data_IF_668271002938
#
_entry.id   IF_668271002938
#
_cell.length_a   1.000
_cell.length_b   1.000
_cell.length_c   1.000
_cell.angle_alpha   90.00
_cell.angle_beta   90.00
_cell.angle_gamma   90.00
#
_symmetry.space_group_name_H-M   'P 1'
#
loop_
_entity.id
_entity.type
_entity.pdbx_description
1 polymer ?
#
# COMPACT_ATOMS: atom_id res chain seq x y z
N UNK A 1 36.94 53.82 -26.75
CA UNK A 1 36.79 53.33 -25.36
C UNK A 1 34.93 53.31 -25.61
N UNK A 2 34.18 53.91 -26.14
CA UNK A 2 32.60 54.29 -25.89
C UNK A 2 32.13 52.49 -26.78
N UNK A 3 32.61 52.64 -27.90
CA UNK A 3 32.58 51.07 -28.72
C UNK A 3 32.55 49.42 -28.01
N UNK A 4 33.89 49.37 -27.33
CA UNK A 4 33.99 48.34 -26.35
C UNK A 4 33.47 47.91 -25.62
N UNK A 5 32.71 49.37 -24.52
CA UNK A 5 31.28 49.08 -23.96
C UNK A 5 30.42 48.29 -24.24
N UNK A 6 30.42 49.08 -25.39
CA UNK A 6 28.59 48.62 -25.62
C UNK A 6 28.76 47.09 -26.32
N UNK A 7 29.45 46.40 -26.96
CA UNK A 7 29.84 45.19 -27.04
C UNK A 7 29.96 44.44 -26.04
N UNK A 8 30.48 44.70 -25.32
CA UNK A 8 30.43 43.80 -23.52
C UNK A 8 29.01 43.72 -23.68
N UNK A 9 28.22 44.82 -23.17
CA UNK A 9 27.22 44.82 -22.71
C UNK A 9 26.42 44.41 -23.25
N UNK A 10 25.97 43.91 -24.43
CA UNK A 10 25.28 42.88 -25.74
C UNK A 10 25.39 41.37 -25.18
N UNK A 11 27.35 41.27 -25.14
CA UNK A 11 27.08 39.75 -25.21
C UNK A 11 27.20 39.14 -23.83
N UNK A 12 26.60 40.34 -22.78
CA UNK A 12 26.54 39.60 -21.54
C UNK A 12 24.55 39.71 -21.51
N UNK A 13 24.41 40.55 -21.66
CA UNK A 13 22.68 40.51 -21.77
C UNK A 13 22.02 39.42 -22.93
N UNK A 14 23.01 38.85 -24.28
CA UNK A 14 22.68 37.57 -24.82
C UNK A 14 22.52 36.56 -24.52
N UNK A 15 23.85 36.60 -23.26
CA UNK A 15 24.06 35.35 -22.31
C UNK A 15 23.41 34.75 -21.13
N UNK A 16 22.75 35.78 -21.20
CA UNK A 16 21.58 35.60 -19.26
C UNK A 16 20.20 35.36 -19.97
N UNK A 17 19.78 36.10 -21.25
CA UNK A 17 18.67 35.70 -22.29
C UNK A 17 18.80 34.47 -22.65
N UNK A 18 19.83 33.38 -22.88
CA UNK A 18 19.63 32.02 -23.19
C UNK A 18 19.60 31.35 -22.19
N UNK A 19 20.28 31.55 -21.13
CA UNK A 19 20.35 30.94 -19.94
C UNK A 19 18.98 31.15 -19.27
N UNK A 20 17.93 31.84 -19.30
CA UNK A 20 16.61 32.03 -18.73
C UNK A 20 15.51 30.79 -19.96
N UNK A 21 15.67 31.05 -21.05
CA UNK A 21 15.24 30.63 -21.95
C UNK A 21 15.61 28.65 -21.58
N UNK A 22 16.66 28.49 -21.74
CA UNK A 22 16.98 26.94 -21.34
C UNK A 22 16.23 26.57 -20.11
N UNK A 23 15.92 27.16 -19.03
CA UNK A 23 14.89 27.13 -17.54
C UNK A 23 13.72 26.85 -18.24
N UNK A 24 13.06 27.20 -19.08
CA UNK A 24 11.69 27.65 -19.73
C UNK A 24 11.04 26.13 -20.47
N UNK A 25 11.93 25.81 -20.49
CA UNK A 25 11.04 24.16 -21.53
C UNK A 25 10.13 23.76 -20.43
N UNK A 26 9.06 23.51 -20.52
CA UNK A 26 8.38 22.40 -19.80
C UNK A 26 8.16 21.15 -20.32
N UNK A 27 8.85 20.12 -19.41
CA UNK A 27 9.31 19.19 -19.21
C UNK A 27 7.75 18.25 -19.74
N UNK A 28 7.60 17.83 -20.94
CA UNK A 28 6.56 17.06 -21.19
C UNK A 28 6.70 15.70 -20.36
N UNK A 29 6.24 15.40 -19.15
CA UNK A 29 5.10 14.89 -19.05
C UNK A 29 5.98 13.69 -17.49
N UNK A 30 6.78 14.55 -16.66
CA UNK A 30 7.38 14.46 -15.55
C UNK A 30 5.89 14.82 -14.77
N UNK A 31 4.76 14.08 -14.16
CA UNK A 31 4.63 14.14 -13.06
C UNK A 31 5.39 14.06 -11.58
N UNK A 32 5.13 15.48 -10.74
CA UNK A 32 5.48 15.92 -9.80
C UNK A 32 4.93 14.68 -8.80
N UNK A 33 5.45 13.55 -7.98
CA UNK A 33 4.68 13.05 -7.45
C UNK A 33 5.52 14.02 -6.38
N UNK A 34 5.12 14.72 -5.36
CA UNK A 34 5.74 15.02 -4.71
C UNK A 34 4.89 15.12 -3.28
N UNK A 35 4.37 14.05 -2.85
CA UNK A 35 4.19 13.14 -1.60
C UNK A 35 3.75 11.90 -2.15
N UNK A 36 4.26 10.96 -1.18
CA UNK A 36 3.52 9.54 -0.79
C UNK A 36 3.25 9.34 0.79
N UNK A 37 2.73 10.34 1.08
CA UNK A 37 2.83 10.50 2.75
C UNK A 37 1.99 10.11 2.55
N UNK A 38 0.62 9.80 2.12
CA UNK A 38 -0.32 8.77 2.03
C UNK A 38 -1.67 9.82 2.30
N UNK A 39 -1.25 11.49 2.05
CA UNK A 39 -2.58 12.33 1.42
C UNK A 39 -2.98 12.68 0.50
N UNK A 40 -2.06 12.76 -0.54
CA UNK A 40 -2.14 12.76 -1.78
C UNK A 40 -1.27 12.58 -3.04
N UNK A 41 -2.28 11.61 -3.26
CA UNK A 41 -3.43 10.62 -3.27
C UNK A 41 -2.77 9.94 -1.80
N UNK A 42 -4.23 9.76 -1.67
CA UNK A 42 -4.96 8.51 -0.22
C UNK A 42 -4.27 7.20 -0.64
N UNK A 43 -3.62 6.80 0.48
CA UNK A 43 -3.56 5.27 0.36
C UNK A 43 -4.42 4.23 -0.15
N UNK A 44 -5.77 4.83 0.39
CA UNK A 44 -6.49 3.71 0.14
C UNK A 44 -7.80 4.48 0.71
N UNK A 45 -9.18 4.38 -0.01
CA UNK A 45 -10.31 5.11 -0.26
C UNK A 45 -11.47 4.06 -0.05
N UNK A 46 -12.54 4.65 0.52
CA UNK A 46 -13.93 3.11 0.04
C UNK A 46 -14.24 3.54 -1.27
N UNK A 47 -15.49 3.09 -1.63
CA UNK A 47 -15.73 2.78 -3.29
C UNK A 47 -16.85 4.18 -2.96
N UNK A 48 -16.71 5.03 -2.28
CA UNK A 48 -17.68 6.60 -2.44
C UNK A 48 -16.28 7.64 -2.21
N UNK A 49 -15.08 7.21 -2.53
CA UNK A 49 -13.92 8.36 -2.62
C UNK A 49 -13.44 8.49 -1.41
N UNK A 50 -14.21 8.12 0.25
CA UNK A 50 -13.99 8.74 1.47
C UNK A 50 -11.98 7.91 1.77
N UNK A 51 -11.46 8.62 2.13
CA UNK A 51 -10.07 8.15 2.71
C UNK A 51 -10.31 7.43 3.71
N UNK A 52 -9.63 6.52 3.47
CA UNK A 52 -9.50 5.15 5.02
C UNK A 52 -8.44 5.93 5.80
N UNK A 53 -9.02 5.82 7.31
CA UNK A 53 -7.28 6.53 8.06
C UNK A 53 -6.50 5.17 8.46
N UNK A 54 -5.37 5.25 8.49
CA UNK A 54 -4.01 4.33 8.67
C UNK A 54 -4.47 3.76 10.05
N UNK A 55 -5.31 4.17 10.84
CA UNK A 55 -6.12 3.64 11.84
C UNK A 55 -7.33 3.66 12.55
N UNK A 56 -7.85 2.96 12.95
CA UNK A 56 -9.74 2.84 13.30
C UNK A 56 -9.82 1.94 14.89
N UNK A 57 -10.67 2.35 15.55
CA UNK A 57 -11.45 1.84 16.50
C UNK A 57 -12.65 0.84 16.15
N UNK A 58 -12.87 0.79 14.77
CA UNK A 58 -13.94 0.52 14.26
C UNK A 58 -13.71 0.08 12.63
N UNK A 59 -14.12 -1.22 12.58
CA UNK A 59 -14.18 -1.70 11.15
C UNK A 59 -14.53 -0.63 9.70
N UNK A 60 -14.07 -0.42 8.49
CA UNK A 60 -14.64 0.04 7.46
C UNK A 60 -15.88 -0.76 7.44
N UNK A 61 -17.19 -0.25 7.04
CA UNK A 61 -18.37 0.06 6.95
C UNK A 61 -18.77 -0.75 4.91
N UNK A 62 -17.75 -0.14 4.39
CA UNK A 62 -17.69 -0.45 2.71
C UNK A 62 -16.51 -0.76 2.43
N UNK A 63 -16.51 -1.62 1.30
CA UNK A 63 -15.28 -2.10 0.43
C UNK A 63 -14.39 -0.98 0.25
N UNK A 64 -13.02 -1.04 0.16
CA UNK A 64 -11.81 -0.67 0.56
C UNK A 64 -11.24 -0.49 -1.24
N UNK A 65 -11.06 0.82 -1.55
CA UNK A 65 -9.87 0.85 -2.50
C UNK A 65 -8.44 0.60 -2.45
N UNK A 66 -7.92 -0.28 -2.32
CA UNK A 66 -6.52 -0.23 -2.29
C UNK A 66 -5.55 0.24 -3.17
N UNK A 67 -4.57 1.26 -2.95
CA UNK A 67 -3.27 1.08 -3.49
C UNK A 67 -3.02 2.10 -4.57
N UNK A 68 -4.31 3.21 -4.07
CA UNK A 68 -4.53 4.12 -5.07
C UNK A 68 -3.02 5.02 -5.48
N UNK A 69 -2.40 4.98 -4.17
CA UNK A 69 -0.81 5.34 -4.67
C UNK A 69 0.08 4.77 -5.74
N UNK A 70 -0.92 3.21 -6.31
CA UNK A 70 0.33 2.19 -7.19
C UNK A 70 1.14 3.57 -8.05
N UNK A 71 2.34 2.89 -8.18
CA UNK A 71 3.77 3.42 -8.86
C UNK A 71 3.80 2.88 -9.79
N UNK A 72 2.92 1.18 -9.95
CA UNK A 72 3.76 0.48 -11.24
C UNK A 72 3.02 0.62 -12.52
N UNK A 73 4.31 0.74 -13.62
CA UNK A 73 3.84 1.71 -14.75
C UNK A 73 2.96 1.06 -15.93
N UNK A 74 2.38 0.09 -15.25
CA UNK A 74 1.31 -0.84 -16.48
C UNK A 74 -0.27 -0.99 -15.26
N UNK A 75 -0.06 -1.40 -13.95
CA UNK A 75 -1.21 -1.06 -13.06
C UNK A 75 -1.16 -0.36 -11.93
N UNK A 76 -2.45 -0.21 -11.84
CA UNK A 76 -2.88 1.39 -10.57
C UNK A 76 -3.68 0.67 -9.55
N UNK A 77 -4.87 1.18 -8.99
CA UNK A 77 -5.30 0.67 -7.58
C UNK A 77 -5.96 -0.63 -8.05
N UNK A 78 -6.87 -0.75 -7.14
CA UNK A 78 -7.46 -2.07 -7.01
C UNK A 78 -8.84 -1.57 -7.88
N UNK A 79 -9.31 -1.99 -8.40
CA UNK A 79 -10.93 -2.00 -9.12
C UNK A 79 -12.27 -2.21 -8.17
N UNK A 80 -12.81 -0.85 -8.21
CA UNK A 80 -13.90 -0.59 -7.44
C UNK A 80 -14.56 -2.56 -7.30
N UNK A 81 -14.85 -3.54 -8.17
CA UNK A 81 -14.87 -4.78 -7.88
C UNK A 81 -14.53 -5.74 -7.44
N UNK A 82 -13.14 -5.64 -7.19
CA UNK A 82 -12.12 -5.95 -6.35
C UNK A 82 -11.74 -5.55 -5.08
N UNK A 83 -12.35 -4.17 -4.99
CA UNK A 83 -12.04 -4.17 -3.58
C UNK A 83 -12.38 -4.68 -1.98
N UNK A 84 -11.65 -4.45 -1.35
CA UNK A 84 -10.94 -5.41 -0.10
C UNK A 84 -12.68 -5.10 0.57
N UNK A 85 -13.13 -6.34 0.67
CA UNK A 85 -14.46 -5.95 2.05
C UNK A 85 -13.73 -7.09 3.27
N UNK A 86 -14.40 -6.62 4.16
CA UNK A 86 -14.43 -6.67 5.75
C UNK A 86 -15.23 -8.05 5.66
N UNK A 87 -16.23 -7.71 5.44
CA UNK A 87 -17.36 -8.94 5.36
C UNK A 87 -17.66 -9.98 4.63
N UNK A 88 -16.97 -10.14 3.46
CA UNK A 88 -16.26 -11.02 2.34
C UNK A 88 -15.40 -11.82 3.54
N UNK A 89 -14.67 -11.33 4.25
CA UNK A 89 -13.56 -12.15 4.91
C UNK A 89 -13.85 -12.64 6.17
N UNK A 90 -14.38 -11.97 6.62
CA UNK A 90 -14.61 -12.08 8.25
C UNK A 90 -16.00 -13.02 8.86
N UNK A 91 -16.95 -12.84 7.74
CA UNK A 91 -18.54 -13.30 8.13
C UNK A 91 -18.91 -14.59 8.01
N UNK A 92 -18.36 -14.86 6.27
CA UNK A 92 -18.74 -15.70 5.41
C UNK A 92 -17.38 -17.33 6.09
N UNK A 93 -17.78 -18.28 6.52
CA UNK A 93 -16.72 -19.66 6.91
C UNK A 93 -16.12 -20.42 5.41
N UNK A 94 -17.47 -20.08 4.43
CA UNK A 94 -17.02 -20.57 3.40
C UNK A 94 -15.30 -20.26 2.83
N UNK A 95 -15.07 -18.76 3.02
CA UNK A 95 -14.15 -17.80 2.45
C UNK A 95 -13.10 -18.37 3.11
N UNK A 96 -12.73 -18.87 4.06
CA UNK A 96 -11.94 -18.62 4.75
C UNK A 96 -10.55 -19.78 4.86
N UNK A 97 -9.40 -20.44 5.66
CA UNK A 97 -8.68 -21.54 5.14
C UNK A 97 -9.10 -22.50 4.63
N UNK A 98 -9.89 -22.89 6.30
CA UNK A 98 -10.37 -24.07 6.33
C UNK A 98 -11.25 -24.54 5.77
N UNK A 99 -12.37 -23.52 5.65
CA UNK A 99 -13.78 -24.09 5.57
C UNK A 99 -14.86 -24.02 6.40
N UNK A 100 -14.24 -23.51 7.63
CA UNK A 100 -14.78 -23.98 8.87
C UNK A 100 -14.86 -22.62 10.02
N UNK A 101 -13.52 -22.17 10.63
CA UNK A 101 -13.74 -21.52 11.23
C UNK A 101 -13.37 -19.88 10.36
N UNK A 102 -14.17 -18.51 11.12
CA UNK A 102 -14.03 -17.24 10.76
C UNK A 102 -12.99 -16.86 10.72
N UNK A 103 -12.14 -15.95 9.77
CA UNK A 103 -10.80 -15.73 9.44
C UNK A 103 -10.99 -14.58 10.38
N UNK A 104 -9.95 -14.39 11.83
CA UNK A 104 -9.58 -13.85 12.63
C UNK A 104 -8.98 -12.74 12.23
N UNK A 105 -8.95 -11.72 12.65
CA UNK A 105 -8.21 -10.42 12.33
C UNK A 105 -6.58 -10.08 12.61
N UNK A 106 -6.36 -11.32 13.08
CA UNK A 106 -4.72 -11.64 13.15
C UNK A 106 -4.55 -12.32 12.14
N UNK A 107 -4.94 -12.47 10.56
CA UNK A 107 -4.44 -13.27 9.85
C UNK A 107 -4.30 -11.89 8.74
N UNK A 108 -4.60 -10.74 8.65
CA UNK A 108 -4.19 -9.65 8.10
C UNK A 108 -3.89 -8.37 9.26
N UNK A 109 -4.13 -8.04 10.01
CA UNK A 109 -3.90 -7.02 11.38
C UNK A 109 -2.70 -8.14 11.93
N UNK A 110 -1.77 -8.39 11.45
CA UNK A 110 -1.22 -9.59 12.34
C UNK A 110 0.06 -9.50 13.32
N UNK A 111 0.59 -7.83 13.29
CA UNK A 111 0.88 -7.05 14.56
C UNK A 111 -0.06 -6.60 15.13
N UNK A 112 -0.97 -6.48 15.34
CA UNK A 112 -2.38 -5.81 16.63
C UNK A 112 -2.78 -7.19 17.14
N UNK A 113 -2.23 -8.29 16.94
CA UNK A 113 -2.73 -9.80 17.68
C UNK A 113 -1.91 -10.52 17.91
N UNK A 114 -2.40 -12.13 18.86
CA UNK A 114 -1.40 -12.61 19.58
C UNK A 114 -1.04 -13.55 18.03
N UNK A 115 0.32 -13.81 18.08
CA UNK A 115 0.38 -14.87 16.50
C UNK A 115 -0.36 -15.78 16.55
N UNK A 116 -0.54 -15.49 14.95
CA UNK A 116 -1.89 -16.59 14.91
C UNK A 116 -1.54 -18.18 14.83
N UNK A 117 -2.52 -19.39 15.47
CA UNK A 117 -1.89 -20.73 14.83
C UNK A 117 -1.70 -20.64 13.30
N UNK A 118 -0.14 -21.27 13.09
CA UNK A 118 -0.10 -21.54 11.62
C UNK A 118 0.35 -20.03 10.95
N UNK A 119 0.55 -18.41 11.88
CA UNK A 119 1.07 -17.67 11.76
C UNK A 119 2.64 -18.08 11.07
N UNK A 120 3.31 -16.20 10.45
CA UNK A 120 4.63 -17.08 9.53
C UNK A 120 5.48 -16.57 10.95
N UNK A 121 6.45 -17.43 11.12
CA UNK A 121 7.86 -17.52 11.99
C UNK A 121 8.39 -16.44 12.31
N UNK A 122 8.82 -15.54 11.65
CA UNK A 122 8.77 -13.96 11.32
C UNK A 122 8.30 -12.59 11.30
N UNK A 123 7.00 -13.13 12.25
CA UNK A 123 6.29 -12.36 12.62
C UNK A 123 6.73 -12.22 14.12
N UNK A 124 7.63 -11.10 14.53
CA UNK A 124 8.14 -11.02 15.65
C UNK A 124 7.11 -10.05 17.03
N UNK A 125 6.33 -8.95 16.51
CA UNK A 125 5.98 -8.34 17.21
C UNK A 125 4.11 -8.74 17.26
N UNK A 126 3.65 -8.32 18.25
CA UNK A 126 2.70 -8.87 18.72
C UNK A 126 2.19 -7.30 19.80
N UNK A 127 1.19 -6.83 19.62
CA UNK A 127 0.62 -5.30 20.23
C UNK A 127 -0.04 -5.82 21.54
N UNK A 128 -1.25 -7.10 21.25
CA UNK A 128 -1.98 -7.53 21.84
C UNK A 128 -2.15 -8.92 22.39
N UNK A 129 -2.64 -9.35 23.47
CA UNK A 129 -2.31 -10.57 24.34
C UNK A 129 -3.41 -11.97 23.89
N UNK A 130 -4.86 -10.86 23.22
CA UNK A 130 -5.97 -12.08 22.90
C UNK A 130 -6.56 -11.70 21.34
N UNK A 131 -6.88 -12.60 20.57
CA UNK A 131 -7.30 -12.63 19.09
C UNK A 131 -8.33 -11.39 19.28
N UNK A 132 -8.62 -10.39 18.60
CA UNK A 132 -9.71 -9.40 18.39
C UNK A 132 -10.37 -10.11 17.15
N UNK A 133 -11.29 -10.44 17.68
CA UNK A 133 -12.92 -10.39 16.49
C UNK A 133 -13.62 -9.28 16.52
N UNK A 134 -14.73 -8.89 15.22
CA UNK A 134 -15.21 -7.69 15.37
C UNK A 134 -15.69 -7.41 16.56
N UNK A 135 -16.64 -7.68 17.51
CA UNK A 135 -17.33 -7.52 18.47
C UNK A 135 -16.10 -6.84 19.30
N UNK A 136 -14.95 -7.65 19.32
CA UNK A 136 -14.46 -7.20 20.30
C UNK A 136 -13.59 -5.95 20.26
N UNK A 137 -13.43 -5.87 18.64
CA UNK A 137 -12.93 -4.11 18.42
C UNK A 137 -13.93 -3.35 18.38
N UNK A 138 -15.05 -3.20 18.46
CA UNK A 138 -16.38 -1.95 18.70
C UNK A 138 -15.96 -1.49 20.28
N UNK A 139 -15.98 -2.53 21.19
CA UNK A 139 -15.48 -2.02 22.32
C UNK A 139 -13.67 -1.69 23.11
N UNK A 140 -12.79 -1.74 21.85
CA UNK A 140 -11.63 -1.48 21.92
C UNK A 140 -11.16 -0.65 22.59
N UNK A 141 -10.41 0.24 23.44
CA UNK A 141 -10.28 1.50 23.28
C UNK A 141 -8.66 1.76 22.51
N UNK A 142 -7.87 0.99 21.60
CA UNK A 142 -6.71 0.69 20.87
C UNK A 142 -7.43 0.45 19.58
N UNK A 143 -6.96 1.11 18.88
CA UNK A 143 -7.07 1.06 17.20
C UNK A 143 -6.18 0.16 16.39
N UNK A 144 -7.12 -0.48 15.49
CA UNK A 144 -5.85 -0.99 14.64
C UNK A 144 -5.48 -0.59 13.15
N UNK A 145 -4.41 -0.80 13.40
CA UNK A 145 -3.48 -0.38 12.22
C UNK A 145 -3.77 -0.93 10.90
N UNK A 146 -3.60 -0.04 9.94
CA UNK A 146 -4.00 -0.65 8.65
C UNK A 146 -2.27 -1.19 8.01
N UNK A 147 -2.48 -1.78 6.85
CA UNK A 147 -1.42 -2.03 6.22
C UNK A 147 0.12 -1.05 6.26
N UNK A 148 -0.69 0.10 5.92
CA UNK A 148 0.32 0.92 5.23
C UNK A 148 1.05 1.48 6.30
N UNK A 149 0.30 1.47 7.61
CA UNK A 149 0.91 2.27 8.94
C UNK A 149 2.63 1.37 9.00
N UNK A 150 2.71 0.13 8.12
CA UNK A 150 4.07 -0.19 8.08
C UNK A 150 4.74 -0.79 7.22
N UNK A 151 4.02 -1.37 5.76
CA UNK A 151 4.67 -1.66 4.40
C UNK A 151 3.96 -0.50 3.55
N UNK A 152 4.80 0.16 2.94
CA UNK A 152 4.94 1.11 1.98
C UNK A 152 4.93 1.11 0.96
N UNK A 153 5.03 2.23 0.20
CA UNK A 153 4.96 1.92 -1.34
C UNK A 153 7.14 1.87 -1.55
N UNK A 154 7.00 0.82 -2.38
CA UNK A 154 8.97 1.16 -2.85
C UNK A 154 9.86 2.16 -3.22
N UNK A 155 8.71 3.02 -3.60
CA UNK A 155 9.20 4.23 -4.14
C UNK A 155 9.26 5.86 -3.37
N UNK A 156 8.65 5.20 -1.93
CA UNK A 156 8.73 6.10 -0.97
C UNK A 156 10.49 6.84 -0.53
N UNK A 157 10.63 7.99 -0.41
CA UNK A 157 11.58 8.08 0.85
C UNK A 157 12.07 7.74 1.62
N UNK A 158 13.35 7.17 2.35
CA UNK A 158 13.93 6.60 3.00
C UNK A 158 13.67 7.69 4.15
N UNK A 159 13.68 7.88 5.22
CA UNK A 159 13.03 8.63 6.37
C UNK A 159 14.35 8.12 7.38
N UNK A 160 15.05 8.64 8.39
CA UNK A 160 15.37 8.08 9.88
C UNK A 160 14.16 7.20 10.47
N UNK A 161 12.77 7.39 10.01
CA UNK A 161 11.97 6.91 10.95
C UNK A 161 11.07 5.60 10.10
N UNK A 162 11.61 5.92 8.38
CA UNK A 162 10.64 5.03 7.73
C UNK A 162 11.71 4.70 6.52
N UNK A 163 11.19 3.24 5.75
CA UNK A 163 10.33 2.20 6.14
C UNK A 163 10.94 2.26 8.21
N UNK A 164 10.24 1.24 9.03
CA UNK A 164 10.74 0.51 9.86
C UNK A 164 12.32 0.23 9.80
N UNK A 165 13.37 0.10 10.29
CA UNK A 165 14.52 -0.27 9.73
C UNK A 165 14.91 -1.60 10.42
N UNK A 166 14.02 -1.62 11.89
CA UNK A 166 13.98 -2.93 12.31
C UNK A 166 13.40 -3.92 12.43
N UNK A 167 12.65 -4.12 10.93
CA UNK A 167 11.51 -5.04 10.51
C UNK A 167 12.28 -5.54 9.27
N UNK A 168 12.69 -6.46 8.37
CA UNK A 168 12.62 -7.06 7.39
C UNK A 168 11.81 -8.43 7.03
N UNK A 169 11.57 -8.20 5.36
CA UNK A 169 11.04 -9.48 4.58
C UNK A 169 12.53 -10.43 5.08
N UNK A 170 12.33 -12.06 5.54
CA UNK A 170 13.57 -12.78 5.68
C UNK A 170 13.89 -13.31 4.51
N UNK A 171 15.36 -13.16 4.04
CA UNK A 171 15.69 -13.21 2.72
C UNK A 171 15.28 -14.23 2.35
N UNK A 172 14.84 -15.46 2.68
CA UNK A 172 14.06 -16.76 2.28
C UNK A 172 12.97 -17.21 1.74
N UNK A 173 12.65 -15.63 1.89
CA UNK A 173 10.88 -15.72 0.85
C UNK A 173 11.40 -15.42 -0.49
N UNK A 174 12.63 -15.16 -1.02
CA UNK A 174 13.02 -15.21 -2.47
C UNK A 174 11.88 -13.95 -2.95
N UNK A 175 10.80 -13.09 -2.39
CA UNK A 175 10.28 -12.13 -3.09
C UNK A 175 10.81 -10.98 -3.17
N UNK A 176 10.71 -9.90 -4.20
CA UNK A 176 11.52 -8.86 -4.38
C UNK A 176 10.71 -7.99 -4.09
N UNK A 177 10.72 -6.68 -3.11
CA UNK A 177 12.09 -6.65 -2.91
C UNK A 177 12.83 -7.10 -1.75
N UNK A 178 13.08 -7.91 -1.33
CA UNK A 178 13.77 -8.76 -0.31
C UNK A 178 14.42 -8.00 0.94
N UNK A 179 14.01 -7.60 2.07
CA UNK A 179 14.19 -7.15 3.00
C UNK A 179 13.97 -6.14 3.10
N UNK A 180 12.65 -5.05 2.11
CA UNK A 180 11.67 -3.92 2.54
C UNK A 180 10.61 -4.39 2.41
N UNK A 181 10.07 -4.01 3.64
CA UNK A 181 8.59 -3.97 4.21
C UNK A 181 7.35 -3.40 3.33
N UNK A 182 7.65 -3.56 2.11
CA UNK A 182 6.45 -3.01 0.85
C UNK A 182 4.97 -3.25 0.97
N UNK A 183 4.26 -2.56 0.79
CA UNK A 183 2.85 -2.77 0.52
C UNK A 183 2.78 -4.09 -0.63
N UNK A 184 3.44 -3.90 -1.87
CA UNK A 184 3.44 -4.81 -3.05
C UNK A 184 3.33 -6.46 -2.23
N UNK A 185 4.74 -6.19 -1.47
CA UNK A 185 4.94 -7.77 -0.98
C UNK A 185 3.95 -8.26 -0.25
N UNK A 186 3.28 -7.07 0.88
CA UNK A 186 1.93 -7.82 1.99
C UNK A 186 1.02 -8.00 1.38
N UNK A 187 0.39 -7.67 0.45
CA UNK A 187 -0.75 -7.69 -0.66
C UNK A 187 -0.20 -8.84 -1.19
N UNK A 188 0.36 -8.87 -2.47
CA UNK A 188 0.36 -9.73 -2.91
C UNK A 188 0.93 -11.00 -2.56
N UNK A 189 1.53 -11.38 -1.27
CA UNK A 189 1.84 -12.15 -0.17
C UNK A 189 1.00 -12.87 0.09
N UNK A 190 0.08 -11.71 0.83
CA UNK A 190 -1.16 -12.39 1.91
C UNK A 190 -2.32 -12.81 0.59
N UNK A 191 -2.76 -11.80 0.03
CA UNK A 191 -3.93 -11.93 -0.47
C UNK A 191 -4.00 -13.37 -1.47
N UNK A 192 -3.08 -13.23 -2.35
CA UNK A 192 -3.06 -14.80 -3.22
C UNK A 192 -2.51 -15.88 -2.84
N UNK A 193 -1.98 -15.83 -1.60
CA UNK A 193 -1.70 -17.48 -0.79
C UNK A 193 -3.27 -17.44 -0.06
N UNK A 194 -3.61 -16.64 0.38
CA UNK A 194 -4.95 -17.17 1.31
C UNK A 194 -6.24 -17.62 0.10
N UNK A 195 -6.27 -17.00 -1.06
CA UNK A 195 -7.14 -17.04 -2.41
C UNK A 195 -6.76 -18.44 -2.93
N UNK A 196 -5.14 -19.04 -2.79
CA UNK A 196 -4.77 -19.78 -3.68
C UNK A 196 -5.15 -20.94 -2.41
N UNK A 197 -5.14 -20.86 -1.48
CA UNK A 197 -5.64 -21.76 -0.81
C UNK A 197 -7.03 -22.45 -0.45
N UNK A 198 -7.87 -21.01 -0.59
CA UNK A 198 -9.47 -21.09 -0.47
C UNK A 198 -10.17 -21.90 -1.16
N UNK A 199 -9.18 -21.64 -3.02
CA UNK A 199 -9.64 -22.54 -4.03
C UNK A 199 -9.31 -23.68 -4.47
N UNK A 200 -7.97 -24.14 -3.58
CA UNK A 200 -7.27 -25.36 -3.57
C UNK A 200 -8.51 -26.08 -2.40
N UNK A 201 -8.92 -25.83 -1.53
CA UNK A 201 -9.90 -26.67 -1.08
C UNK A 201 -11.65 -27.05 -1.78
N UNK A 202 -11.48 -25.59 -2.40
CA UNK A 202 -13.30 -25.50 -2.65
C UNK A 202 -12.98 -24.69 -4.24
N UNK A 203 -12.54 -25.53 -5.15
CA UNK A 203 -12.76 -25.28 -6.59
C UNK A 203 -14.07 -24.57 -7.14
N UNK A 204 -15.05 -24.64 -6.09
CA UNK A 204 -16.38 -24.03 -6.83
C UNK A 204 -15.92 -21.61 -6.61
N UNK A 205 -15.21 -21.80 -5.47
CA UNK A 205 -14.92 -20.29 -4.97
C UNK A 205 -14.13 -19.69 -6.02
N UNK A 206 -14.04 -18.07 -6.14
CA UNK A 206 -13.19 -17.04 -7.03
C UNK A 206 -13.28 -16.35 -6.15
N UNK A 207 -11.34 -16.45 -6.48
CA UNK A 207 -10.46 -15.27 -5.72
C UNK A 207 -10.14 -14.49 -6.99
N UNK A 208 -9.87 -13.31 -6.82
CA UNK A 208 -9.07 -12.75 -7.57
C UNK A 208 -7.31 -12.97 -7.68
N UNK A 209 -6.91 -13.52 -8.60
CA UNK A 209 -5.62 -14.06 -8.24
C UNK A 209 -4.57 -13.24 -9.66
N UNK A 210 -4.48 -12.95 -10.67
CA UNK A 210 -4.10 -12.46 -11.68
C UNK A 210 -4.26 -10.53 -11.53
N UNK A 211 -3.54 -10.09 -11.77
CA UNK A 211 -3.00 -8.35 -12.04
C UNK A 211 -4.06 -8.47 -12.09
N UNK A 212 -4.50 -8.27 -13.56
CA UNK A 212 -5.96 -8.15 -14.23
C UNK A 212 -7.27 -8.15 -13.34
N UNK A 213 -7.18 -9.30 -12.86
CA UNK A 213 -8.16 -9.49 -11.65
C UNK A 213 -8.67 -8.44 -10.75
N UNK A 214 -7.63 -8.01 -9.93
CA UNK A 214 -7.13 -7.12 -8.80
C UNK A 214 -7.47 -5.52 -9.76
N UNK A 215 -6.45 -5.24 -10.49
CA UNK A 215 -5.93 -3.60 -11.01
C UNK A 215 -6.49 -3.19 -12.01
N UNK A 216 -6.60 -2.15 -11.74
CA UNK A 216 -6.98 -1.07 -12.86
C UNK A 216 -5.78 -0.95 -14.38
N UNK A 217 -5.75 -1.32 -15.37
CA UNK A 217 -4.86 -1.31 -16.28
C UNK A 217 -4.70 0.57 -16.53
N UNK A 218 -3.66 0.91 -16.48
CA UNK A 218 -3.22 1.86 -17.07
C UNK A 218 -2.90 2.26 -18.46
#
# INVERSE_FOLDING_TARGET
>A
MKHRLLAVLLLTLGCLTLAILFNAAPAVGSANITSFDGVDPPHAVDIAGKTIPESSATQPDKPIILSKDSNDPKWGELKPEAAFDHSKHNTNVNHTLDGKTLTACVYCHHTDQPSASGGQAYLKRFERKEVLTAAQLEGSKEPVKGCRACHFQEATEETADFPPKSVTYPKEMKKPPSGKLTNDNAYHTRCISCHEVAMTRDPKLKAPQGCADCHVKK
#
